data_IF_298519187949
#
_entry.id   IF_298519187949
#
_cell.length_a   1.000
_cell.length_b   1.000
_cell.length_c   1.000
_cell.angle_alpha   90.00
_cell.angle_beta   90.00
_cell.angle_gamma   90.00
#
_symmetry.space_group_name_H-M   'P 1'
#
loop_
_entity.id
_entity.type
_entity.pdbx_description
1 polymer ?
#
# COMPACT_ATOMS: atom_id res chain seq x y z
N UNK A 1 6.67 35.59 5.65
CA UNK A 1 7.79 35.44 4.12
C UNK A 1 8.83 34.68 4.46
N UNK A 2 9.31 33.01 3.94
CA UNK A 2 10.83 33.32 3.42
C UNK A 2 9.79 31.84 2.26
N UNK A 3 9.39 32.34 1.17
CA UNK A 3 9.38 31.14 0.05
C UNK A 3 11.11 30.72 -0.58
N UNK A 4 11.14 29.81 -0.46
CA UNK A 4 12.24 29.03 -1.37
C UNK A 4 12.31 27.54 -1.78
N UNK A 5 11.96 26.97 -2.67
CA UNK A 5 12.48 26.21 -3.24
C UNK A 5 11.21 25.11 -3.75
N UNK A 6 10.52 25.32 -4.49
CA UNK A 6 9.57 23.67 -4.82
C UNK A 6 11.31 23.00 -5.75
N UNK A 7 11.21 21.91 -4.98
CA UNK A 7 12.48 21.38 -6.19
C UNK A 7 11.58 20.26 -6.56
N UNK A 8 11.10 20.29 -7.60
CA UNK A 8 10.67 19.32 -8.31
C UNK A 8 11.18 17.65 -8.59
N UNK A 9 11.15 16.80 -6.78
CA UNK A 9 11.92 15.96 -6.53
C UNK A 9 11.62 14.44 -7.92
N UNK A 10 12.68 14.06 -8.50
CA UNK A 10 12.81 13.52 -9.43
C UNK A 10 12.00 11.94 -8.86
N UNK A 11 11.23 11.37 -9.74
CA UNK A 11 10.33 10.39 -9.17
C UNK A 11 10.68 9.45 -8.65
N UNK A 12 12.36 9.13 -8.53
CA UNK A 12 13.22 8.41 -7.69
C UNK A 12 13.14 8.71 -6.13
N UNK A 13 13.37 9.62 -5.99
CA UNK A 13 12.98 10.83 -4.70
C UNK A 13 12.23 10.49 -3.79
N UNK A 14 10.83 10.88 -4.80
CA UNK A 14 9.33 10.42 -4.43
C UNK A 14 9.10 8.81 -3.88
N UNK A 15 9.55 8.77 -4.65
CA UNK A 15 9.49 6.44 -4.47
C UNK A 15 9.76 6.31 -2.89
N UNK A 16 11.34 6.86 -2.69
CA UNK A 16 11.91 6.43 -1.40
C UNK A 16 11.45 7.64 -0.02
N UNK A 17 10.46 8.83 -0.08
CA UNK A 17 9.68 9.64 0.73
C UNK A 17 9.02 8.86 1.38
N UNK A 18 7.89 8.34 0.02
CA UNK A 18 6.59 7.89 0.20
C UNK A 18 6.56 6.45 1.47
N UNK A 19 7.68 5.46 0.69
CA UNK A 19 8.17 4.26 1.77
C UNK A 19 8.68 4.57 3.23
N UNK A 20 9.24 5.58 3.38
CA UNK A 20 9.29 6.34 4.84
C UNK A 20 8.67 6.75 5.48
N UNK A 21 7.89 7.53 5.13
CA UNK A 21 6.62 8.06 5.86
C UNK A 21 5.66 6.70 6.12
N UNK A 22 5.33 5.82 5.28
CA UNK A 22 4.87 4.91 5.61
C UNK A 22 5.54 3.95 6.78
N UNK A 23 6.74 3.72 6.65
CA UNK A 23 7.31 3.54 7.65
C UNK A 23 7.35 4.03 9.09
N UNK A 24 7.03 5.20 9.19
CA UNK A 24 6.78 5.53 10.47
C UNK A 24 4.91 5.90 10.58
N UNK A 25 4.70 5.82 10.17
CA UNK A 25 3.42 5.56 10.06
C UNK A 25 2.97 3.99 10.98
N UNK A 26 3.69 3.08 10.54
CA UNK A 26 3.47 1.77 11.04
C UNK A 26 3.96 1.60 12.14
N UNK A 27 5.54 2.10 12.25
CA UNK A 27 6.01 2.32 14.04
C UNK A 27 4.76 3.18 15.22
N UNK A 28 4.28 4.09 14.81
CA UNK A 28 3.43 4.80 15.38
C UNK A 28 1.96 4.05 15.88
N UNK A 29 1.27 3.18 14.49
CA UNK A 29 0.15 2.36 14.69
C UNK A 29 1.17 1.04 15.78
N UNK A 30 2.05 0.24 15.47
CA UNK A 30 2.29 -0.45 16.37
C UNK A 30 2.97 0.08 18.00
N UNK A 31 2.77 1.29 18.36
CA UNK A 31 2.92 1.78 19.47
C UNK A 31 2.02 1.92 20.09
N UNK A 32 0.89 2.39 19.30
CA UNK A 32 -0.80 2.52 19.78
C UNK A 32 -1.64 1.31 19.63
N UNK A 33 -1.27 0.39 19.07
CA UNK A 33 -1.57 -1.47 19.30
C UNK A 33 -0.86 -1.95 20.11
N UNK A 34 0.13 -1.65 20.27
CA UNK A 34 1.32 -2.46 20.66
C UNK A 34 1.24 -2.67 22.39
N UNK A 35 0.63 -3.28 23.08
CA UNK A 35 0.64 -3.70 24.37
C UNK A 35 1.95 -4.51 24.67
N UNK A 36 2.64 -4.55 25.68
CA UNK A 36 3.94 -4.75 26.03
C UNK A 36 4.38 -6.03 25.95
N UNK A 37 3.35 -6.83 25.45
CA UNK A 37 3.80 -8.85 25.56
C UNK A 37 3.06 -9.06 23.88
N UNK A 38 2.40 -8.31 23.16
CA UNK A 38 2.36 -8.61 21.50
C UNK A 38 3.39 -8.13 20.37
N UNK A 39 3.70 -9.66 20.03
CA UNK A 39 4.43 -9.06 18.68
C UNK A 39 3.87 -9.29 17.70
N UNK A 40 3.88 -8.43 16.71
CA UNK A 40 3.72 -7.76 16.03
C UNK A 40 4.22 -8.55 14.67
N UNK A 41 3.69 -8.86 13.43
CA UNK A 41 4.02 -9.67 12.03
C UNK A 41 3.47 -8.78 11.00
N UNK A 42 4.52 -8.37 10.21
CA UNK A 42 4.26 -7.32 9.01
C UNK A 42 4.44 -8.56 7.85
N UNK A 43 3.90 -8.28 7.16
CA UNK A 43 3.92 -9.04 5.83
C UNK A 43 3.85 -8.20 4.54
N UNK A 44 5.29 -8.46 4.19
CA UNK A 44 5.52 -7.40 3.23
C UNK A 44 5.66 -8.28 1.80
N UNK A 45 5.10 -7.72 0.96
CA UNK A 45 5.29 -8.06 -0.55
C UNK A 45 7.13 -8.43 -0.91
N UNK A 46 7.41 -9.06 -1.96
CA UNK A 46 8.65 -8.59 -2.59
C UNK A 46 8.86 -7.89 -3.41
N UNK A 47 8.48 -6.53 -3.15
CA UNK A 47 8.79 -5.16 -4.20
C UNK A 47 10.15 -4.77 -3.68
N UNK A 48 10.97 -4.29 -4.21
CA UNK A 48 11.92 -3.63 -4.72
C UNK A 48 12.17 -2.42 -3.86
N UNK A 49 10.94 -1.68 -3.74
CA UNK A 49 10.86 -0.64 -2.98
C UNK A 49 10.78 -0.65 -2.24
N UNK A 50 10.51 -1.77 -0.89
CA UNK A 50 10.32 -1.62 -0.07
C UNK A 50 11.74 -2.31 0.90
N UNK A 51 12.22 -1.74 0.82
CA UNK A 51 13.68 -0.97 1.48
C UNK A 51 13.88 -0.86 2.86
N UNK A 52 13.49 -1.68 3.73
CA UNK A 52 13.81 -0.99 5.00
C UNK A 52 15.03 -1.05 5.23
N UNK A 53 15.52 -0.07 5.82
CA UNK A 53 16.44 0.51 6.46
C UNK A 53 16.81 0.35 8.25
N UNK A 54 15.52 0.44 8.39
CA UNK A 54 15.28 0.60 10.36
C UNK A 54 14.97 -0.70 10.72
N UNK A 55 15.18 -0.74 11.72
CA UNK A 55 15.20 -2.00 13.00
C UNK A 55 13.03 -1.18 13.50
N UNK A 56 12.74 -2.29 13.35
CA UNK A 56 11.52 -1.79 14.14
C UNK A 56 11.61 -2.98 15.46
N UNK A 57 11.18 -1.93 16.30
CA UNK A 57 11.20 -2.59 17.42
C UNK A 57 10.73 -4.07 18.70
N UNK A 58 9.10 -3.54 17.94
CA UNK A 58 8.20 -4.30 17.87
C UNK A 58 7.41 -5.41 17.23
N UNK A 59 7.98 -5.17 15.64
CA UNK A 59 7.58 -5.77 14.80
C UNK A 59 8.89 -6.69 14.01
N UNK A 60 8.45 -8.18 14.06
CA UNK A 60 8.50 -8.98 12.98
C UNK A 60 8.05 -8.77 11.86
N UNK A 61 9.06 -8.46 10.74
CA UNK A 61 8.99 -8.24 9.50
C UNK A 61 8.87 -9.31 8.58
N UNK A 62 8.01 -10.25 7.82
CA UNK A 62 8.43 -11.15 6.88
C UNK A 62 7.96 -10.99 5.43
N UNK A 63 9.27 -10.70 4.81
CA UNK A 63 8.82 -10.70 2.84
C UNK A 63 8.26 -11.99 2.39
N UNK A 64 7.59 -12.19 1.61
CA UNK A 64 6.93 -12.92 1.19
C UNK A 64 8.27 -13.46 0.04
N UNK A 65 7.87 -15.32 0.16
CA UNK A 65 8.38 -15.41 -1.89
C UNK A 65 7.85 -14.93 -2.69
N UNK A 66 8.91 -14.73 -3.73
CA UNK A 66 8.37 -13.88 -4.90
C UNK A 66 7.41 -15.28 -5.43
N UNK A 67 6.59 -14.54 -6.50
CA UNK A 67 5.07 -15.03 -7.03
C UNK A 67 4.35 -15.97 -6.00
N UNK A 68 4.01 -15.47 -4.48
CA UNK A 68 3.22 -16.16 -3.85
C UNK A 68 2.49 -15.48 -2.84
N UNK A 69 2.24 -13.78 -3.39
CA UNK A 69 1.95 -12.45 -2.99
C UNK A 69 0.12 -12.42 -3.22
N UNK A 70 -0.54 -13.32 -5.02
CA UNK A 70 -1.43 -13.21 -4.84
C UNK A 70 -2.26 -14.19 -4.20
N UNK A 71 -1.92 -15.42 -3.62
CA UNK A 71 -2.01 -16.38 -3.01
C UNK A 71 -2.19 -16.03 -1.51
N UNK A 72 -0.96 -15.64 -0.91
CA UNK A 72 -1.01 -15.02 0.83
C UNK A 72 -1.35 -13.84 1.15
N UNK A 73 -1.65 -12.82 -0.06
CA UNK A 73 -1.83 -11.56 0.87
C UNK A 73 -3.50 -11.49 0.55
N UNK A 74 -3.90 -11.15 1.64
CA UNK A 74 -5.24 -10.75 1.79
C UNK A 74 -5.71 -9.74 1.01
N UNK A 75 -5.12 -8.62 1.03
CA UNK A 75 -5.21 -7.94 -0.09
C UNK A 75 -5.32 -7.75 -1.53
N UNK A 76 -4.67 -8.78 -2.28
CA UNK A 76 -4.95 -9.29 -3.08
C UNK A 76 -6.23 -10.49 -3.64
N UNK A 77 -6.16 -11.49 -2.72
CA UNK A 77 -6.93 -12.62 -2.62
C UNK A 77 -8.08 -11.80 -2.48
N UNK A 78 -8.62 -11.16 -1.91
CA UNK A 78 -9.96 -10.62 -1.59
C UNK A 78 -10.09 -8.65 -1.71
N UNK A 79 -9.76 -8.15 -1.54
CA UNK A 79 -9.98 -6.63 -1.33
C UNK A 79 -9.36 -6.04 -2.83
N UNK A 80 -8.47 -6.24 -3.63
CA UNK A 80 -7.82 -6.43 -5.01
C UNK A 80 -9.38 -6.62 -5.96
N UNK A 81 -9.28 -7.89 -5.73
CA UNK A 81 -10.42 -8.88 -6.57
C UNK A 81 -11.99 -7.83 -6.29
N UNK A 82 -12.50 -7.73 -5.34
CA UNK A 82 -13.48 -7.17 -4.79
C UNK A 82 -13.81 -5.88 -6.06
N UNK A 83 -12.87 -5.18 -5.21
CA UNK A 83 -12.35 -3.55 -6.00
C UNK A 83 -12.33 -3.84 -7.47
N UNK A 84 -11.74 -4.69 -8.09
CA UNK A 84 -11.73 -5.24 -9.08
C UNK A 84 -13.11 -5.23 -9.96
N UNK A 85 -14.07 -6.12 -9.35
CA UNK A 85 -15.66 -6.37 -9.67
C UNK A 85 -16.54 -5.56 -9.81
N UNK A 86 -16.16 -4.83 -8.43
CA UNK A 86 -17.57 -3.59 -8.67
C UNK A 86 -16.38 -2.51 -9.46
N UNK A 87 -15.64 -2.02 -9.71
CA UNK A 87 -15.20 -1.03 -10.79
C UNK A 87 -15.55 -1.17 -11.95
N UNK A 88 -15.07 -2.74 -12.88
CA UNK A 88 -16.01 -3.54 -13.71
C UNK A 88 -17.35 -2.98 -13.80
N UNK A 89 -17.92 -3.34 -12.94
CA UNK A 89 -19.70 -3.71 -13.22
C UNK A 89 -19.87 -1.99 -13.34
N UNK A 90 -19.19 -1.10 -12.60
CA UNK A 90 -19.75 0.34 -12.84
C UNK A 90 -19.18 1.18 -14.02
N UNK A 91 -18.07 0.67 -14.85
CA UNK A 91 -17.56 0.56 -16.39
C UNK A 91 -18.95 0.48 -17.27
N UNK A 92 -19.27 -0.95 -16.69
CA UNK A 92 -20.05 -1.75 -17.85
C UNK A 92 -21.41 -0.81 -17.95
N UNK A 93 -21.97 -0.65 -16.79
CA UNK A 93 -23.54 -0.26 -16.30
C UNK A 93 -23.40 1.33 -17.31
N UNK A 94 -22.44 2.30 -16.97
CA UNK A 94 -22.02 3.76 -17.43
C UNK A 94 -22.45 3.24 -19.05
N UNK A 95 -21.63 2.66 -19.64
CA UNK A 95 -21.30 2.63 -21.02
C UNK A 95 -22.64 1.87 -21.61
N UNK A 96 -23.19 0.95 -20.60
CA UNK A 96 -24.77 0.97 -21.02
C UNK A 96 -25.45 1.95 -21.16
N UNK A 97 -25.70 2.61 -20.26
CA UNK A 97 -26.68 4.15 -19.55
C UNK A 97 -25.75 4.92 -21.58
N UNK A 98 -24.70 4.87 -21.95
CA UNK A 98 -24.57 5.47 -22.55
C UNK A 98 -24.76 5.02 -24.44
N UNK A 99 -25.42 3.69 -24.37
CA UNK A 99 -25.83 3.11 -25.35
C UNK A 99 -27.21 3.91 -25.84
N UNK A 100 -27.50 3.35 -24.56
CA UNK A 100 -29.14 3.61 -24.25
C UNK A 100 -30.03 4.83 -24.10
N UNK A 101 -29.12 6.05 -24.23
CA UNK A 101 -29.32 7.14 -24.16
C UNK A 101 -29.06 7.89 -25.85
N UNK A 102 -28.96 7.51 -26.90
CA UNK A 102 -28.55 7.59 -27.32
C UNK A 102 -29.34 7.31 -28.86
N UNK A 103 -30.73 6.99 -28.89
CA UNK A 103 -31.87 6.78 -29.16
C UNK A 103 -32.78 7.92 -28.67
#
# INVERSE_FOLDING_TARGET
MLFQGHKKASGRLLRKQLCLDDICHIQQLAAEVGQPNHKMLLLIDSCKAHVLNMPLKYINVVFLPANTTSLIQPCDQGIIRALKAYYRHEMRARILERFEGNE
#
